data_IF_716250218770
#
_entry.id   IF_716250218770
#
_cell.length_a   1.000
_cell.length_b   1.000
_cell.length_c   1.000
_cell.angle_alpha   90.00
_cell.angle_beta   90.00
_cell.angle_gamma   90.00
#
_symmetry.space_group_name_H-M   'P 1'
#
loop_
_entity.id
_entity.type
_entity.pdbx_description
1 polymer ?
#
# COMPACT_ATOMS: atom_id res chain seq x y z
N UNK A 1 4.23 18.85 -3.04
CA UNK A 1 3.24 17.95 -4.39
C UNK A 1 4.12 17.77 -5.26
N UNK A 2 5.62 17.41 -5.15
CA UNK A 2 6.12 17.04 -6.51
C UNK A 2 6.21 15.15 -6.07
N UNK A 3 6.63 15.03 -4.97
CA UNK A 3 6.65 12.92 -4.71
C UNK A 3 5.93 12.05 -5.09
N UNK A 4 4.30 13.11 -4.89
CA UNK A 4 3.07 11.92 -5.56
C UNK A 4 3.34 12.15 -6.80
N UNK A 5 3.40 12.62 -7.76
CA UNK A 5 3.52 12.60 -9.38
C UNK A 5 4.85 12.32 -9.50
N UNK A 6 5.99 12.19 -8.79
CA UNK A 6 7.07 11.06 -9.09
C UNK A 6 6.68 9.56 -8.64
N UNK A 7 5.87 9.01 -7.71
CA UNK A 7 5.61 8.23 -7.11
C UNK A 7 4.51 7.39 -8.34
N UNK A 8 3.60 8.75 -9.65
CA UNK A 8 2.79 7.65 -10.38
C UNK A 8 3.35 7.66 -11.44
N UNK A 9 4.47 9.01 -11.84
CA UNK A 9 5.48 8.65 -13.03
C UNK A 9 6.53 7.23 -12.67
N UNK A 10 7.25 6.93 -11.95
CA UNK A 10 7.71 5.32 -11.41
C UNK A 10 6.73 4.42 -11.71
N UNK A 11 5.56 4.96 -11.42
CA UNK A 11 4.29 3.57 -11.96
C UNK A 11 4.34 3.43 -13.24
N UNK A 12 3.94 4.85 -14.20
CA UNK A 12 3.83 5.00 -15.26
C UNK A 12 4.79 4.56 -16.35
N UNK A 13 6.34 4.52 -16.22
CA UNK A 13 7.37 4.35 -16.61
C UNK A 13 7.96 2.86 -16.90
N UNK A 14 7.32 2.28 -16.24
CA UNK A 14 7.59 0.64 -16.03
C UNK A 14 6.49 0.15 -17.29
N UNK A 15 7.00 0.07 -17.76
CA UNK A 15 6.77 -1.17 -19.34
C UNK A 15 7.48 -2.25 -19.10
N UNK A 16 6.47 -3.69 -18.93
CA UNK A 16 7.59 -4.48 -18.95
C UNK A 16 8.98 -5.05 -19.85
N UNK A 17 10.13 -4.55 -19.40
CA UNK A 17 11.54 -5.05 -19.63
C UNK A 17 12.21 -4.99 -17.82
N UNK A 18 12.01 -6.38 -17.66
CA UNK A 18 12.85 -7.27 -16.77
C UNK A 18 13.82 -6.50 -16.24
N UNK A 19 13.67 -6.26 -14.47
CA UNK A 19 14.74 -5.86 -13.69
C UNK A 19 13.77 -5.20 -12.44
N UNK A 20 12.70 -5.86 -11.49
CA UNK A 20 11.94 -5.35 -10.79
C UNK A 20 13.54 -5.57 -9.83
N UNK A 21 13.28 -4.48 -8.62
CA UNK A 21 14.38 -5.33 -7.63
C UNK A 21 14.42 -6.53 -6.69
N UNK A 22 15.69 -7.50 -7.03
CA UNK A 22 15.05 -8.56 -6.87
C UNK A 22 15.35 -8.97 -5.35
N UNK A 23 13.93 -9.70 -5.62
CA UNK A 23 13.29 -10.19 -3.76
C UNK A 23 14.71 -10.98 -3.18
N UNK A 24 15.44 -10.00 -2.01
CA UNK A 24 15.91 -10.62 -1.52
C UNK A 24 17.57 -9.94 -0.85
N UNK A 25 17.76 -8.42 -1.62
CA UNK A 25 18.46 -7.77 -1.39
C UNK A 25 18.07 -7.25 0.26
N UNK A 26 18.96 -7.37 1.61
CA UNK A 26 18.47 -6.68 2.80
C UNK A 26 18.54 -5.15 2.72
N UNK A 27 17.56 -4.08 2.85
CA UNK A 27 18.09 -2.82 2.62
C UNK A 27 19.31 -2.44 3.60
N UNK A 28 20.28 -1.47 3.09
CA UNK A 28 21.42 -0.80 3.54
C UNK A 28 21.16 -1.21 4.95
N UNK A 29 22.36 -0.69 6.40
CA UNK A 29 21.80 -1.02 7.04
C UNK A 29 21.69 0.80 7.75
N UNK A 30 21.61 1.67 6.84
CA UNK A 30 21.19 3.09 7.27
C UNK A 30 19.91 3.05 7.08
N UNK A 31 19.23 2.53 6.60
CA UNK A 31 18.14 2.88 5.35
C UNK A 31 16.75 2.64 6.37
N UNK A 32 16.17 2.83 6.61
CA UNK A 32 14.23 2.95 7.08
C UNK A 32 13.98 1.34 6.59
N UNK A 33 13.44 0.74 6.88
CA UNK A 33 13.07 -0.89 6.64
C UNK A 33 11.91 -1.59 7.07
N UNK A 34 10.85 -1.80 6.16
CA UNK A 34 9.55 -2.23 6.55
C UNK A 34 9.86 -3.91 7.58
N UNK A 35 9.54 -3.97 8.57
CA UNK A 35 9.46 -5.57 9.27
C UNK A 35 8.35 -6.22 9.07
N UNK A 36 7.64 -5.81 9.12
CA UNK A 36 6.09 -6.32 9.07
C UNK A 36 5.17 -5.35 8.12
N UNK A 37 4.19 -6.09 7.26
CA UNK A 37 2.92 -6.13 6.97
C UNK A 37 2.18 -6.97 6.99
N UNK A 38 0.63 -6.89 7.25
CA UNK A 38 -0.86 -7.77 7.34
C UNK A 38 -1.49 -7.09 7.42
N UNK A 39 -2.10 -7.58 6.15
CA UNK A 39 -3.37 -7.25 5.95
C UNK A 39 -4.82 -7.99 6.57
N UNK A 40 -5.92 -7.60 7.34
CA UNK A 40 -7.22 -8.01 8.10
C UNK A 40 -6.08 -9.20 9.57
N UNK A 41 -4.59 -8.78 9.81
CA UNK A 41 -4.37 -9.66 10.92
C UNK A 41 -3.62 -10.83 10.11
N UNK A 42 -3.64 -11.05 8.46
CA UNK A 42 -2.92 -11.92 8.07
C UNK A 42 -1.94 -11.52 7.33
N UNK A 43 -0.76 -12.13 7.59
CA UNK A 43 0.90 -12.24 7.36
C UNK A 43 1.18 -12.88 6.27
N UNK A 44 2.77 -13.31 6.25
CA UNK A 44 3.33 -13.80 4.87
C UNK A 44 3.07 -14.14 4.00
N UNK A 45 2.81 -15.18 3.18
CA UNK A 45 2.48 -15.24 1.75
C UNK A 45 1.40 -15.71 1.23
N UNK A 46 0.64 -15.97 2.40
CA UNK A 46 -1.01 -16.16 2.46
C UNK A 46 -1.82 -15.19 1.50
N UNK A 47 -2.63 -15.38 0.61
CA UNK A 47 -3.83 -14.68 0.18
C UNK A 47 -4.74 -14.35 0.84
N UNK A 48 -5.10 -12.79 1.27
CA UNK A 48 -6.59 -12.80 2.22
C UNK A 48 -7.53 -13.03 0.60
N UNK A 49 -8.86 -13.73 1.45
CA UNK A 49 -10.13 -13.48 0.61
C UNK A 49 -10.76 -12.17 1.22
N UNK A 50 -11.23 -11.53 1.06
CA UNK A 50 -12.25 -9.78 1.37
C UNK A 50 -13.28 -10.31 0.62
N UNK A 51 -14.56 -9.86 0.98
CA UNK A 51 -15.78 -9.74 0.35
C UNK A 51 -16.02 -8.20 -0.61
N UNK A 52 -16.47 -7.94 -1.38
CA UNK A 52 -16.49 -6.35 -2.15
C UNK A 52 -17.30 -5.99 -0.89
N UNK A 53 -16.84 -4.71 -0.59
CA UNK A 53 -17.26 -3.70 0.39
C UNK A 53 -17.36 -3.78 2.22
N UNK A 54 -16.07 -4.79 1.98
CA UNK A 54 -15.59 -5.21 3.49
C UNK A 54 -14.68 -4.31 4.13
N UNK A 55 -14.22 -4.06 5.15
CA UNK A 55 -13.55 -3.12 5.60
C UNK A 55 -11.88 -4.08 5.24
N UNK A 56 -10.72 -3.58 4.84
CA UNK A 56 -9.29 -3.76 4.87
C UNK A 56 -8.44 -2.62 5.66
N UNK A 57 -7.93 -3.36 7.01
CA UNK A 57 -7.31 -3.05 7.87
C UNK A 57 -5.65 -3.49 7.23
N UNK A 58 -4.90 -2.36 7.26
CA UNK A 58 -2.86 -2.68 6.31
C UNK A 58 -2.54 -2.15 7.99
N UNK A 59 -2.19 -3.03 8.84
CA UNK A 59 -0.48 -2.86 10.04
C UNK A 59 0.45 -3.33 10.03
N UNK A 60 1.57 -2.67 10.24
CA UNK A 60 3.07 -3.27 9.56
C UNK A 60 3.66 -2.44 11.20
N UNK A 61 4.96 -2.51 10.67
CA UNK A 61 5.95 -2.53 11.43
C UNK A 61 7.48 -1.50 10.82
N UNK A 62 7.94 -0.62 11.17
CA UNK A 62 9.12 0.22 10.60
C UNK A 62 9.88 0.33 11.24
N UNK A 63 11.27 -0.22 10.91
CA UNK A 63 12.27 0.35 11.47
C UNK A 63 12.86 1.30 10.89
N UNK A 64 13.66 2.08 12.08
CA UNK A 64 13.96 3.47 11.78
C UNK A 64 15.64 3.57 12.66
N UNK A 65 16.71 3.69 11.53
CA UNK A 65 18.00 3.65 12.09
C UNK A 65 18.57 4.19 13.47
N UNK A 66 17.92 5.86 12.90
CA UNK A 66 18.53 7.36 13.38
C UNK A 66 16.96 7.39 14.39
N UNK A 67 16.23 6.36 14.77
CA UNK A 67 15.15 6.18 15.76
C UNK A 67 14.28 7.62 15.62
N UNK A 68 14.26 8.35 14.51
CA UNK A 68 13.19 8.96 14.24
C UNK A 68 11.63 8.49 13.65
N UNK A 69 11.11 8.88 13.50
CA UNK A 69 9.73 8.69 13.01
C UNK A 69 10.24 8.59 11.67
N UNK A 70 9.82 7.32 11.22
CA UNK A 70 10.07 7.01 9.70
C UNK A 70 8.24 7.37 8.82
N UNK A 71 8.51 7.69 7.65
CA UNK A 71 6.46 7.25 6.99
C UNK A 71 6.90 6.39 6.38
N UNK A 72 5.62 5.79 6.08
CA UNK A 72 5.13 4.87 4.82
C UNK A 72 4.26 4.72 4.03
N UNK A 73 4.65 4.04 2.95
CA UNK A 73 3.36 4.57 1.76
C UNK A 73 2.83 2.88 2.05
N UNK A 74 1.74 3.71 1.44
CA UNK A 74 0.36 1.76 1.38
C UNK A 74 -0.07 2.37 -0.05
N UNK A 75 0.16 1.42 -0.88
CA UNK A 75 -0.24 1.05 -2.19
C UNK A 75 -1.15 -0.01 -2.55
N UNK A 76 -2.17 0.32 -3.29
CA UNK A 76 -3.24 -1.35 -4.17
C UNK A 76 -2.87 -0.81 -5.14
N UNK A 77 -2.41 -1.86 -5.62
CA UNK A 77 -2.01 -2.10 -7.22
C UNK A 77 -2.88 -3.55 -7.69
N UNK A 78 -3.20 -3.82 -8.96
CA UNK A 78 -3.95 -4.64 -9.60
C UNK A 78 -2.31 -5.50 -9.81
N UNK A 79 -2.83 -6.70 -10.08
CA UNK A 79 -2.43 -7.90 -10.48
C UNK A 79 -0.92 -7.95 -11.51
N UNK A 80 -1.53 -7.34 -12.16
CA UNK A 80 -0.78 -6.67 -13.48
C UNK A 80 0.70 -5.89 -13.45
N UNK A 81 0.63 -5.45 -12.10
CA UNK A 81 1.04 -3.75 -11.50
C UNK A 81 0.95 -2.55 -11.48
N UNK A 82 -1.02 -2.83 -12.34
CA UNK A 82 -1.10 -1.19 -12.48
C UNK A 82 -1.14 -0.72 -11.20
N UNK A 83 -0.78 0.55 -10.77
CA UNK A 83 -1.06 1.59 -9.78
C UNK A 83 -2.89 1.58 -9.68
N UNK A 84 -3.54 1.38 -8.80
CA UNK A 84 -5.06 1.98 -7.92
C UNK A 84 -4.82 2.94 -7.35
N UNK A 85 -4.67 2.56 -6.48
CA UNK A 85 -4.58 4.09 -5.27
C UNK A 85 -3.14 3.86 -4.36
N UNK A 86 -2.45 5.05 -3.85
CA UNK A 86 -1.49 4.99 -2.63
C UNK A 86 -1.75 6.37 -1.97
N UNK A 87 -1.29 6.20 -0.39
CA UNK A 87 -1.33 6.98 0.40
C UNK A 87 0.12 6.97 1.26
N UNK A 88 0.47 8.17 1.57
CA UNK A 88 1.85 8.37 2.07
C UNK A 88 1.28 8.91 3.67
N UNK A 89 1.66 8.11 5.06
CA UNK A 89 1.26 8.62 6.10
C UNK A 89 1.92 10.29 6.49
N UNK A 90 2.53 10.73 6.09
CA UNK A 90 2.41 12.35 5.77
C UNK A 90 1.44 12.94 5.31
N UNK A 91 0.82 12.86 4.00
CA UNK A 91 -0.14 12.79 3.63
C UNK A 91 -1.56 13.37 4.38
N UNK A 92 -1.85 12.39 5.37
CA UNK A 92 -2.65 11.88 6.29
C UNK A 92 -1.88 12.82 7.45
N UNK A 93 -1.20 13.66 7.85
CA UNK A 93 -0.52 14.29 8.94
C UNK A 93 -0.56 13.10 10.36
N UNK A 94 -0.73 11.59 9.79
CA UNK A 94 -0.16 10.83 10.78
C UNK A 94 1.29 10.36 10.63
N UNK A 95 1.83 10.44 12.18
CA UNK A 95 3.11 10.17 12.57
C UNK A 95 2.85 8.41 12.97
N UNK A 96 3.70 7.68 12.42
CA UNK A 96 4.20 6.54 13.01
C UNK A 96 4.19 6.21 14.65
N UNK A 97 3.74 5.02 15.55
CA UNK A 97 3.75 4.87 16.71
C UNK A 97 4.51 4.33 17.29
N UNK A 98 5.56 4.90 18.10
CA UNK A 98 7.29 4.16 18.46
C UNK A 98 6.77 3.06 19.14
N UNK A 99 7.77 1.79 18.95
CA UNK A 99 7.17 0.58 19.26
C UNK A 99 8.44 0.06 20.48
N UNK A 100 9.60 1.09 20.70
CA UNK A 100 10.42 0.69 21.24
C UNK A 100 11.62 0.50 20.23
N UNK A 101 12.81 0.45 20.92
CA UNK A 101 14.30 0.32 19.92
C UNK A 101 13.96 0.56 18.41
N UNK A 102 13.56 1.41 17.89
CA UNK A 102 13.89 2.19 16.68
C UNK A 102 12.55 1.50 16.04
N UNK A 103 11.90 1.07 16.85
CA UNK A 103 10.58 -0.01 15.94
C UNK A 103 9.89 1.36 16.07
N UNK A 104 8.56 1.24 15.12
CA UNK A 104 7.29 2.11 14.72
C UNK A 104 6.58 1.79 14.18
N UNK A 105 5.20 1.67 15.03
CA UNK A 105 3.68 0.80 14.23
C UNK A 105 3.17 1.93 13.38
N UNK A 106 2.12 1.23 12.85
CA UNK A 106 1.22 1.93 12.01
C UNK A 106 -0.20 1.13 11.63
N UNK A 107 -1.12 1.51 11.41
CA UNK A 107 -2.41 0.97 10.99
C UNK A 107 -2.81 2.10 10.31
N UNK A 108 -3.56 1.47 8.89
CA UNK A 108 -4.44 1.90 7.76
C UNK A 108 -5.93 1.55 7.54
N UNK A 109 -6.75 1.96 7.92
CA UNK A 109 -8.19 0.98 7.64
C UNK A 109 -8.78 2.03 6.36
N UNK A 110 -8.75 0.93 5.19
CA UNK A 110 -9.65 1.58 4.08
C UNK A 110 -11.59 1.01 4.21
N UNK A 111 -12.16 1.93 5.20
CA UNK A 111 -13.46 1.43 4.73
C UNK A 111 -14.26 1.22 3.93
N UNK A 112 -15.11 -0.15 3.72
CA UNK A 112 -15.81 -0.34 2.83
C UNK A 112 -15.52 -0.56 1.96
N UNK A 113 -13.87 -1.19 1.44
CA UNK A 113 -12.95 -1.61 0.23
C UNK A 113 -13.81 -1.03 -0.91
N UNK A 114 -13.87 -0.12 -1.61
CA UNK A 114 -14.68 -0.36 -3.33
C UNK A 114 -13.43 -0.99 -4.32
N UNK A 115 -12.98 -1.88 -4.32
CA UNK A 115 -12.37 -2.65 -5.34
C UNK A 115 -13.19 -3.89 -5.63
N UNK A 116 -13.55 -3.51 -7.27
CA UNK A 116 -14.53 -4.79 -7.64
C UNK A 116 -13.94 -5.81 -7.62
N UNK A 117 -14.72 -7.00 -7.49
CA UNK A 117 -13.78 -8.46 -7.44
C UNK A 117 -12.40 -8.61 -8.93
N UNK A 118 -11.79 -8.82 -8.17
CA UNK A 118 -10.42 -9.53 -8.48
C UNK A 118 -9.54 -9.56 -7.74
N UNK A 119 -8.11 -10.04 -8.07
CA UNK A 119 -7.14 -10.03 -7.51
C UNK A 119 -5.96 -8.62 -7.56
N UNK A 120 -5.44 -8.78 -6.73
CA UNK A 120 -5.00 -7.57 -6.07
C UNK A 120 -3.67 -7.59 -5.33
N UNK A 121 -2.82 -6.71 -4.89
CA UNK A 121 -1.85 -6.82 -4.13
C UNK A 121 -1.99 -5.40 -3.66
N UNK A 122 -1.53 -5.42 -1.90
CA UNK A 122 -1.23 -4.16 -0.80
C UNK A 122 0.42 -4.18 -0.50
N UNK A 123 0.87 -3.06 -1.41
CA UNK A 123 2.28 -3.13 -1.29
C UNK A 123 2.79 -1.85 -0.26
N UNK A 124 3.50 -2.36 0.68
CA UNK A 124 4.04 -1.07 1.52
C UNK A 124 5.30 -0.99 1.70
N UNK A 125 5.76 0.16 1.80
CA UNK A 125 7.32 0.90 1.70
C UNK A 125 7.27 1.60 2.75
N UNK A 126 8.62 1.27 3.47
CA UNK A 126 9.27 2.12 4.11
C UNK A 126 9.99 3.28 4.07
N UNK A 127 9.85 4.00 4.33
CA UNK A 127 10.06 5.37 4.15
C UNK A 127 11.25 6.61 4.93
N UNK A 128 11.77 7.14 4.54
CA UNK A 128 12.45 8.36 5.39
C UNK A 128 11.70 9.36 6.34
N UNK A 129 12.15 9.49 7.46
CA UNK A 129 11.75 10.58 8.30
C UNK A 129 10.95 11.50 7.31
N UNK A 130 11.75 12.16 6.34
CA UNK A 130 11.54 13.52 5.30
C UNK A 130 10.31 13.23 4.26
N UNK A 131 10.06 12.06 4.12
CA UNK A 131 9.31 11.15 3.18
C UNK A 131 9.44 11.63 1.76
N UNK A 132 10.84 11.41 1.64
CA UNK A 132 11.44 11.58 -0.13
C UNK A 132 12.05 10.87 -0.64
N UNK A 133 12.25 9.37 0.14
CA UNK A 133 12.91 8.05 -0.40
C UNK A 133 11.98 7.23 0.09
N UNK A 134 12.04 6.26 -1.17
CA UNK A 134 11.14 5.06 -0.66
C UNK A 134 12.46 4.24 -0.61
N UNK A 135 12.29 3.11 0.08
CA UNK A 135 13.44 1.82 0.97
C UNK A 135 12.55 0.41 -0.33
N UNK A 136 12.65 -0.42 0.75
CA UNK A 136 12.04 -1.74 0.20
C UNK A 136 10.57 -1.66 0.53
N UNK A 137 10.09 -2.89 -0.05
CA UNK A 137 8.35 -2.80 -0.15
C UNK A 137 8.30 -4.38 0.28
N UNK A 138 7.26 -4.63 1.06
CA UNK A 138 6.63 -5.78 1.03
C UNK A 138 5.17 -5.55 0.76
N UNK A 139 5.22 -7.02 -0.36
CA UNK A 139 3.35 -6.87 -0.59
C UNK A 139 2.48 -8.26 0.00
N UNK A 140 1.45 -7.86 -0.36
CA UNK A 140 0.54 -9.11 0.65
C UNK A 140 -0.82 -9.17 -0.64
N UNK A 141 -1.01 -10.99 -0.87
CA UNK A 141 -1.95 -10.84 -1.85
C UNK A 141 -3.44 -11.11 -0.98
N UNK A 142 -4.39 -9.86 -2.28
CA UNK A 142 -5.65 -9.96 -1.88
C UNK A 142 -6.56 -10.20 -2.57
N UNK A 143 -7.58 -11.39 -2.64
CA UNK A 143 -8.39 -11.72 -3.32
C UNK A 143 -9.46 -10.73 -3.25
N UNK A 144 -10.07 -10.11 -3.68
CA UNK A 144 -11.88 -9.34 -3.82
C UNK A 144 -12.52 -10.33 -4.16
N UNK A 145 -13.90 -10.76 -3.61
CA UNK A 145 -14.48 -11.55 -4.05
C UNK A 145 -16.31 -10.49 -3.89
N UNK A 146 -17.08 -11.45 -4.85
CA UNK A 146 -18.09 -10.81 -4.62
C UNK A 146 -18.68 -11.08 -6.27
N UNK A 147 -20.41 -10.59 -6.17
CA UNK A 147 -21.29 -10.45 -7.70
C UNK A 147 -21.35 -8.97 -7.74
N UNK A 148 -21.27 -9.29 -8.93
CA UNK A 148 -21.14 -7.39 -9.66
C UNK A 148 -21.32 -7.93 -11.53
N UNK A 149 -22.76 -6.51 -11.53
CA UNK A 149 -22.11 -6.75 -12.77
C UNK A 149 -21.55 -5.12 -13.65
N UNK A 150 -21.03 -4.33 -12.43
CA UNK A 150 -19.90 -3.45 -12.72
C UNK A 150 -18.70 -3.67 -13.29
N UNK A 151 -17.93 -2.28 -13.76
CA UNK A 151 -17.37 -3.25 -15.22
C UNK A 151 -15.85 -1.63 -14.63
N UNK A 152 -14.58 -2.50 -14.42
CA UNK A 152 -13.64 -1.86 -13.77
C UNK A 152 -13.09 -1.76 -12.66
N UNK A 153 -11.91 -1.06 -12.16
CA UNK A 153 -11.38 -1.73 -10.85
C UNK A 153 -11.68 -1.36 -9.75
N UNK A 154 -12.41 -0.08 -9.55
CA UNK A 154 -13.62 0.03 -8.53
C UNK A 154 -15.02 0.93 -8.72
N UNK A 155 -15.59 0.39 -7.16
CA UNK A 155 -16.71 1.36 -7.39
C UNK A 155 -16.57 2.82 -7.32
N UNK A 156 -17.17 3.92 -7.68
CA UNK A 156 -17.52 5.55 -8.14
C UNK A 156 -18.79 5.36 -7.66
N UNK A 157 -19.18 5.73 -6.67
CA UNK A 157 -20.68 6.49 -6.16
C UNK A 157 -21.15 7.40 -7.30
N UNK A 158 -22.26 6.45 -7.42
CA UNK A 158 -23.12 7.29 -8.80
C UNK A 158 -24.58 7.00 -8.53
N UNK A 159 -25.29 8.16 -9.25
CA UNK A 159 -26.67 8.01 -9.57
C UNK A 159 -27.17 8.11 -10.74
N UNK A 160 -28.37 7.98 -11.59
CA UNK A 160 -28.51 8.35 -12.65
C UNK A 160 -29.66 9.67 -12.48
N UNK A 161 -29.91 10.76 -13.21
CA UNK A 161 -30.75 11.69 -12.89
C UNK A 161 -31.66 11.56 -14.55
N UNK A 162 -32.96 11.45 -14.30
CA UNK A 162 -33.92 11.66 -15.51
C UNK A 162 -33.99 13.01 -15.58
N UNK A 163 -34.37 13.09 -16.83
CA UNK A 163 -34.77 14.39 -17.62
C UNK A 163 -35.34 15.64 -16.60
N UNK A 164 -34.67 16.21 -16.25
CA UNK A 164 -35.88 17.80 -15.63
C UNK A 164 -36.59 17.92 -16.13
#
# INVERSE_FOLDING_TARGET
ADVVREYLAYHEGQQPSGSGPTPGLAPPADCCSLQSLEINGVGGNAPLTLAMGEDLVVTGSVYSPDGRAPNVAIGLVRADGTGIYGIVSDMDGFRLIPDGNRMFRFALCYPALQLLPGRYRVRGHAMDPEGLRMFDHVERTLDVSGDTRELGLCRLPHHWRGRP
#
